data_IF_587996656661
#
_entry.id   IF_587996656661
#
_cell.length_a   1.000
_cell.length_b   1.000
_cell.length_c   1.000
_cell.angle_alpha   90.00
_cell.angle_beta   90.00
_cell.angle_gamma   90.00
#
_symmetry.space_group_name_H-M   'P 1'
#
loop_
_entity.id
_entity.type
_entity.pdbx_description
1 polymer ?
#
# COMPACT_ATOMS: atom_id res chain seq x y z
N UNK A 1 -2.92 -48.77 11.30
CA UNK A 1 -2.17 -49.27 12.43
C UNK A 1 -1.19 -48.27 12.69
N UNK A 2 -1.72 -47.06 13.02
CA UNK A 2 -2.34 -46.26 13.80
C UNK A 2 -1.70 -44.90 14.04
N UNK A 3 -2.38 -44.00 13.91
CA UNK A 3 -2.62 -42.09 14.73
C UNK A 3 -1.91 -40.74 14.02
N UNK A 4 -2.59 -40.80 13.25
CA UNK A 4 -3.13 -38.95 12.63
C UNK A 4 -3.54 -38.20 11.96
N UNK A 5 -4.89 -38.26 13.20
CA UNK A 5 -6.00 -37.29 12.96
C UNK A 5 -6.47 -36.78 14.36
N UNK A 6 -5.94 -35.82 14.60
CA UNK A 6 -5.91 -34.67 15.51
C UNK A 6 -5.53 -32.84 15.10
N UNK A 7 -6.19 -32.24 14.24
CA UNK A 7 -5.72 -31.09 14.64
C UNK A 7 -7.11 -30.38 13.88
N UNK A 8 -8.30 -31.15 13.01
CA UNK A 8 -9.33 -30.07 12.70
C UNK A 8 -10.00 -30.32 13.71
N UNK A 9 -10.80 -30.47 15.24
CA UNK A 9 -11.94 -30.29 16.32
C UNK A 9 -11.40 -28.79 16.93
N UNK A 10 -10.87 -28.45 17.10
CA UNK A 10 -10.27 -26.98 17.82
C UNK A 10 -11.44 -25.80 17.27
N UNK A 11 -11.56 -25.67 16.13
CA UNK A 11 -12.18 -24.22 15.63
C UNK A 11 -13.67 -24.65 15.51
N UNK A 12 -14.98 -25.49 15.51
CA UNK A 12 -15.78 -25.74 15.31
C UNK A 12 -16.88 -26.08 17.28
N UNK A 13 -15.64 -25.49 18.22
CA UNK A 13 -16.65 -25.97 19.67
C UNK A 13 -16.46 -24.16 20.11
N UNK A 14 -16.33 -23.57 19.25
CA UNK A 14 -16.34 -21.67 19.89
C UNK A 14 -17.70 -21.03 19.39
N UNK A 15 -18.84 -21.59 18.61
CA UNK A 15 -19.72 -21.28 17.96
C UNK A 15 -20.93 -21.98 18.36
N UNK A 16 -21.09 -23.36 19.26
CA UNK A 16 -22.24 -23.57 20.26
C UNK A 16 -22.32 -23.64 21.29
N UNK A 17 -21.35 -22.20 22.27
CA UNK A 17 -21.91 -22.20 23.45
C UNK A 17 -22.77 -20.42 23.82
N UNK A 18 -23.52 -19.86 23.37
CA UNK A 18 -24.13 -18.73 23.65
C UNK A 18 -25.37 -18.65 23.57
N UNK A 19 -26.34 -19.26 23.21
CA UNK A 19 -27.96 -19.45 23.74
C UNK A 19 -28.68 -19.91 24.65
N UNK A 20 -28.13 -18.90 25.59
CA UNK A 20 -29.23 -18.76 26.91
C UNK A 20 -30.07 -17.96 26.88
N UNK A 21 -31.38 -18.24 26.83
CA UNK A 21 -32.70 -17.52 27.13
C UNK A 21 -32.34 -16.51 28.44
N UNK A 22 -33.02 -15.47 27.78
CA UNK A 22 -33.16 -14.59 28.84
C UNK A 22 -33.97 -15.19 30.10
N UNK A 23 -33.91 -15.18 31.36
CA UNK A 23 -34.30 -15.39 32.40
C UNK A 23 -35.52 -13.75 32.48
N UNK A 24 -36.88 -14.66 32.71
CA UNK A 24 -38.09 -13.64 32.75
C UNK A 24 -37.91 -12.65 34.14
N UNK A 25 -37.85 -11.23 33.70
CA UNK A 25 -37.63 -10.03 35.10
C UNK A 25 -39.15 -10.65 35.74
N UNK A 26 -39.37 -10.75 36.77
CA UNK A 26 -40.60 -10.74 38.00
C UNK A 26 -40.94 -9.44 37.80
N UNK A 27 -42.18 -9.24 38.37
CA UNK A 27 -43.40 -8.27 38.58
C UNK A 27 -42.49 -6.71 39.18
N UNK A 28 -42.46 -5.82 38.45
CA UNK A 28 -41.91 -4.67 39.38
C UNK A 28 -43.15 -4.11 39.82
N UNK A 29 -42.69 -3.71 41.11
CA UNK A 29 -43.30 -2.92 42.01
C UNK A 29 -44.12 -1.29 41.95
N UNK A 30 -44.92 -0.92 41.82
CA UNK A 30 -45.03 0.48 41.07
C UNK A 30 -44.80 1.54 42.34
N UNK A 31 -44.12 2.51 42.07
CA UNK A 31 -43.48 3.49 42.71
C UNK A 31 -44.23 4.75 42.66
N UNK A 32 -44.67 5.05 43.84
CA UNK A 32 -45.90 6.04 44.37
C UNK A 32 -45.47 7.44 43.29
N UNK A 33 -46.55 7.83 42.62
CA UNK A 33 -46.48 9.38 41.82
C UNK A 33 -46.46 10.33 42.91
N UNK A 34 -45.48 11.09 42.98
CA UNK A 34 -45.51 13.02 43.72
C UNK A 34 -45.87 14.09 42.64
N UNK A 35 -46.94 14.88 42.88
CA UNK A 35 -46.72 15.91 41.92
C UNK A 35 -46.49 17.02 42.83
N UNK A 36 -45.25 17.48 41.83
CA UNK A 36 -44.36 18.57 41.96
C UNK A 36 -45.44 19.87 40.54
N UNK A 37 -45.83 20.63 40.91
CA UNK A 37 -46.44 21.83 40.28
C UNK A 37 -45.41 22.88 40.29
N UNK A 38 -44.07 22.51 39.78
CA UNK A 38 -43.28 23.71 39.79
C UNK A 38 -43.57 24.90 38.30
N UNK A 39 -44.37 25.69 38.39
CA UNK A 39 -44.50 26.54 37.11
C UNK A 39 -43.15 27.75 37.18
N UNK A 40 -42.19 27.16 36.39
CA UNK A 40 -40.95 27.61 36.04
C UNK A 40 -41.22 28.46 34.39
N UNK A 41 -41.43 29.50 34.47
CA UNK A 41 -41.44 30.77 33.50
C UNK A 41 -39.99 30.58 32.92
N UNK A 42 -39.86 29.88 31.87
CA UNK A 42 -38.20 30.17 30.85
C UNK A 42 -38.77 31.01 30.56
N UNK A 43 -37.99 31.81 30.69
CA UNK A 43 -37.79 33.42 29.35
C UNK A 43 -36.91 32.58 28.27
N UNK A 44 -37.32 32.31 27.46
CA UNK A 44 -36.83 31.53 25.92
C UNK A 44 -35.92 32.82 25.36
N UNK A 45 -34.90 33.19 26.05
CA UNK A 45 -33.91 34.21 25.23
C UNK A 45 -33.93 32.85 23.82
N UNK A 46 -34.48 33.01 22.69
CA UNK A 46 -33.95 32.23 21.72
C UNK A 46 -32.63 33.07 21.16
N UNK A 47 -31.55 32.58 21.89
CA UNK A 47 -30.13 32.44 21.31
C UNK A 47 -30.40 31.71 19.45
N UNK A 48 -30.40 32.49 18.86
CA UNK A 48 -29.92 32.16 17.38
C UNK A 48 -28.65 31.63 17.46
N UNK A 49 -28.09 30.81 17.90
CA UNK A 49 -27.14 29.69 17.50
C UNK A 49 -26.51 29.79 16.37
N UNK A 50 -26.41 30.63 15.25
CA UNK A 50 -25.95 30.78 13.95
C UNK A 50 -25.58 29.27 14.04
N UNK A 51 -26.58 28.12 13.52
CA UNK A 51 -25.71 27.08 13.28
C UNK A 51 -24.30 26.99 11.75
N UNK A 52 -23.18 27.33 11.99
CA UNK A 52 -22.00 27.35 11.38
C UNK A 52 -22.12 25.63 10.96
N UNK A 53 -22.19 26.14 9.67
CA UNK A 53 -22.29 25.06 8.23
C UNK A 53 -20.91 24.04 8.82
N UNK A 54 -21.34 23.09 9.36
CA UNK A 54 -19.83 22.38 9.75
C UNK A 54 -19.43 22.13 8.48
N UNK A 55 -17.48 22.53 8.38
CA UNK A 55 -16.97 22.68 7.56
C UNK A 55 -17.05 21.00 7.08
N UNK A 56 -17.20 20.34 5.97
CA UNK A 56 -16.75 18.96 5.84
C UNK A 56 -15.69 18.23 5.51
N UNK A 57 -15.63 16.95 6.64
CA UNK A 57 -14.17 16.74 6.91
C UNK A 57 -13.84 16.38 5.83
N UNK A 58 -12.11 16.67 5.70
CA UNK A 58 -10.98 16.39 4.19
C UNK A 58 -11.06 15.19 3.84
N UNK A 59 -10.48 15.30 2.64
CA UNK A 59 -10.52 13.68 2.19
C UNK A 59 -9.27 13.43 1.95
N UNK A 60 -8.86 12.23 2.57
CA UNK A 60 -7.99 11.67 2.92
C UNK A 60 -7.46 11.11 1.70
N UNK A 61 -6.16 11.11 1.07
CA UNK A 61 -5.93 10.87 -0.17
C UNK A 61 -4.12 10.22 0.30
N UNK A 62 -4.36 8.81 -0.11
CA UNK A 62 -2.69 7.74 -0.28
C UNK A 62 -2.85 7.60 -1.93
N UNK A 63 -1.47 8.44 -2.48
CA UNK A 63 -1.05 7.45 -3.29
C UNK A 63 0.01 7.39 -3.03
N UNK A 64 0.24 5.68 -3.14
CA UNK A 64 1.10 4.91 -2.75
C UNK A 64 1.86 4.00 -3.81
N UNK A 65 3.29 4.11 -4.64
CA UNK A 65 4.38 3.27 -5.28
C UNK A 65 4.79 2.51 -4.58
N UNK A 66 4.67 1.09 -5.02
CA UNK A 66 5.05 -0.36 -4.15
C UNK A 66 6.00 -0.79 -5.20
N UNK A 67 7.36 -0.83 -5.14
CA UNK A 67 8.51 -1.57 -5.57
C UNK A 67 8.89 -3.07 -4.74
N UNK A 68 8.56 -4.01 -5.86
CA UNK A 68 8.29 -5.42 -5.62
C UNK A 68 9.77 -5.51 -5.52
N UNK A 69 10.93 -5.46 -5.41
CA UNK A 69 12.41 -6.37 -5.39
C UNK A 69 12.49 -6.78 -6.61
N UNK A 70 11.88 -6.18 -7.49
CA UNK A 70 12.42 -6.26 -9.23
C UNK A 70 13.06 -5.02 -9.81
N UNK A 71 14.04 -5.39 -11.10
CA UNK A 71 14.55 -4.13 -11.50
C UNK A 71 14.04 -3.55 -12.18
N UNK A 72 13.64 -1.65 -11.64
CA UNK A 72 12.90 -0.64 -12.24
C UNK A 72 13.82 -0.20 -13.55
N UNK A 73 12.36 -0.26 -14.49
CA UNK A 73 13.71 0.06 -15.66
C UNK A 73 13.48 1.68 -15.63
N UNK A 74 14.31 2.43 -16.71
CA UNK A 74 14.59 3.59 -17.04
C UNK A 74 13.48 4.19 -17.31
N UNK A 75 12.46 3.98 -18.25
CA UNK A 75 11.07 4.34 -18.50
C UNK A 75 9.89 4.46 -17.39
N UNK A 76 10.27 3.50 -16.29
CA UNK A 76 9.11 3.48 -15.46
C UNK A 76 9.76 4.77 -14.55
N UNK A 77 10.88 4.63 -14.30
CA UNK A 77 11.82 5.82 -13.46
C UNK A 77 11.33 6.74 -14.11
N UNK A 78 11.85 7.57 -15.47
CA UNK A 78 10.94 8.73 -15.80
C UNK A 78 9.91 8.92 -15.92
N UNK A 79 8.55 7.95 -16.03
CA UNK A 79 7.25 8.15 -15.89
C UNK A 79 7.17 8.34 -14.34
N UNK A 80 7.67 8.03 -13.57
CA UNK A 80 7.37 8.60 -11.68
C UNK A 80 7.70 10.02 -11.63
N UNK A 81 9.32 10.45 -12.12
CA UNK A 81 10.01 11.99 -11.90
C UNK A 81 8.86 12.58 -12.73
N UNK A 82 8.34 12.45 -13.53
CA UNK A 82 7.60 12.91 -14.56
C UNK A 82 6.24 13.29 -13.93
N UNK A 83 5.71 12.35 -13.51
CA UNK A 83 4.19 12.43 -12.33
C UNK A 83 4.67 13.35 -11.40
N UNK A 84 5.47 13.02 -10.58
CA UNK A 84 6.24 13.32 -9.82
C UNK A 84 5.96 15.31 -10.12
N UNK A 85 6.65 15.92 -10.98
CA UNK A 85 7.01 17.14 -11.49
C UNK A 85 5.40 18.14 -12.24
N UNK A 86 4.24 17.13 -12.68
CA UNK A 86 3.22 17.38 -12.76
C UNK A 86 2.68 17.95 -11.80
N UNK A 87 2.39 16.92 -10.90
CA UNK A 87 1.91 17.11 -9.87
C UNK A 87 2.83 17.42 -7.95
N UNK A 88 3.58 18.26 -8.11
CA UNK A 88 4.78 18.49 -6.82
C UNK A 88 4.04 19.05 -5.94
N UNK A 89 4.57 18.57 -4.86
CA UNK A 89 4.00 18.76 -3.63
C UNK A 89 2.88 17.81 -3.16
N UNK A 90 2.41 17.65 -3.99
CA UNK A 90 1.62 15.78 -3.50
C UNK A 90 2.66 14.95 -2.95
N UNK A 91 1.67 14.63 -1.65
CA UNK A 91 2.32 13.41 -0.58
C UNK A 91 2.26 12.09 -0.98
N UNK A 92 3.05 11.32 -1.55
CA UNK A 92 3.45 10.16 -1.70
C UNK A 92 4.09 8.95 -0.85
N UNK A 93 3.16 7.69 -0.47
CA UNK A 93 3.81 6.19 0.18
C UNK A 93 4.60 5.44 -0.67
N UNK A 94 5.80 5.22 -0.80
CA UNK A 94 6.41 4.61 -1.43
C UNK A 94 6.74 3.44 -0.09
N UNK A 95 6.10 1.94 -0.84
CA UNK A 95 6.37 0.54 0.11
C UNK A 95 7.43 -0.03 -1.00
N UNK A 96 8.95 -0.25 -0.04
CA UNK A 96 10.08 -0.40 -0.82
C UNK A 96 9.84 -2.18 -0.62
N UNK A 97 9.97 -3.18 -1.44
CA UNK A 97 10.60 -4.46 -0.82
C UNK A 97 12.23 -3.95 -0.25
N UNK A 98 11.85 -4.80 0.75
CA UNK A 98 13.78 -4.88 1.73
C UNK A 98 14.93 -6.20 0.78
N UNK A 99 14.23 -6.86 -0.30
CA UNK A 99 14.70 -7.58 -0.84
C UNK A 99 15.83 -6.61 -2.34
N UNK A 100 15.70 -5.40 -2.51
CA UNK A 100 16.56 -4.48 -3.06
C UNK A 100 17.67 -4.47 -2.13
N UNK A 101 17.41 -4.27 -0.43
CA UNK A 101 18.48 -3.70 0.37
C UNK A 101 19.43 -5.20 1.18
N UNK A 102 18.69 -6.46 0.84
CA UNK A 102 18.57 -7.79 1.00
C UNK A 102 20.23 -8.51 0.42
N UNK A 103 19.84 -8.33 -0.62
CA UNK A 103 20.95 -8.30 -1.87
C UNK A 103 22.39 -8.01 -1.90
N UNK A 104 22.44 -7.30 -0.78
CA UNK A 104 23.81 -6.62 -0.70
C UNK A 104 25.24 -7.86 -0.36
N UNK A 105 24.59 -8.76 -0.13
CA UNK A 105 25.53 -9.69 0.19
C UNK A 105 25.83 -10.85 -1.12
N UNK A 106 25.15 -10.24 -2.09
CA UNK A 106 25.55 -11.10 -3.03
C UNK A 106 25.86 -10.33 -4.24
N UNK A 107 25.30 -8.97 -4.15
CA UNK A 107 25.72 -8.05 -5.08
C UNK A 107 25.43 -6.11 -4.37
N UNK A 108 26.08 -5.92 -3.69
CA UNK A 108 26.14 -4.65 -2.72
C UNK A 108 26.23 -3.12 -3.64
N UNK A 109 26.63 -3.73 -5.29
CA UNK A 109 26.78 -2.35 -6.01
C UNK A 109 25.25 -2.30 -6.56
N UNK A 110 24.73 -3.27 -7.06
CA UNK A 110 24.12 -3.52 -7.74
C UNK A 110 22.36 -2.83 -6.38
N UNK A 111 22.79 -3.54 -5.14
CA UNK A 111 21.68 -3.32 -4.04
C UNK A 111 22.04 -1.61 -4.40
N UNK A 112 23.08 -1.10 -4.06
CA UNK A 112 23.30 0.23 -3.86
C UNK A 112 22.64 1.04 -4.79
N UNK A 113 22.61 0.94 -6.25
CA UNK A 113 22.76 1.51 -7.15
C UNK A 113 20.45 1.70 -7.40
N UNK A 114 19.73 0.25 -6.90
CA UNK A 114 18.78 0.62 -6.79
C UNK A 114 18.04 1.47 -6.07
N UNK A 115 18.64 1.29 -4.45
CA UNK A 115 18.66 2.03 -3.63
C UNK A 115 18.29 3.95 -3.87
N UNK A 116 19.39 3.75 -4.29
CA UNK A 116 19.67 5.55 -5.38
C UNK A 116 18.66 5.84 -6.15
N UNK A 117 18.49 5.07 -6.92
CA UNK A 117 17.62 5.25 -8.25
C UNK A 117 15.85 5.46 -7.13
N UNK A 118 15.30 4.50 -6.46
CA UNK A 118 14.36 4.83 -5.59
C UNK A 118 13.90 5.75 -4.22
N UNK A 119 15.50 6.14 -4.23
CA UNK A 119 15.57 7.73 -3.62
C UNK A 119 15.41 8.56 -4.24
N UNK A 120 16.27 8.37 -5.18
CA UNK A 120 16.36 9.69 -6.40
C UNK A 120 14.82 10.26 -6.97
N UNK A 121 13.99 9.17 -6.73
CA UNK A 121 12.28 9.78 -7.37
C UNK A 121 11.44 10.17 -5.96
N UNK A 122 11.93 10.01 -4.83
CA UNK A 122 11.22 10.61 -3.57
C UNK A 122 11.51 12.51 -3.44
N UNK A 123 10.23 13.13 -3.32
CA UNK A 123 10.07 14.54 -2.84
C UNK A 123 10.21 13.91 -1.17
N UNK A 124 10.39 15.71 -0.62
CA UNK A 124 10.67 16.01 1.12
C UNK A 124 9.27 15.28 1.27
N UNK A 125 8.23 15.74 1.22
CA UNK A 125 7.01 15.54 1.59
C UNK A 125 6.45 13.78 1.44
N UNK A 126 7.16 12.70 0.81
CA UNK A 126 6.84 11.45 0.69
C UNK A 126 7.59 10.48 2.25
N UNK A 127 6.98 9.65 2.17
CA UNK A 127 7.56 8.61 3.57
C UNK A 127 7.67 7.01 2.74
N UNK A 128 8.21 6.87 3.61
CA UNK A 128 8.84 4.98 2.67
C UNK A 128 8.42 4.24 3.65
N UNK A 129 8.24 2.94 3.59
CA UNK A 129 6.88 2.08 4.42
C UNK A 129 7.76 0.97 3.61
N UNK A 130 7.62 -0.20 4.30
CA UNK A 130 8.12 -1.60 4.37
C UNK A 130 6.80 -2.18 2.96
N UNK A 131 7.36 -2.64 2.04
CA UNK A 131 6.58 -3.88 0.98
C UNK A 131 6.73 -5.05 1.56
N UNK A 132 6.03 -6.11 2.48
CA UNK A 132 6.45 -7.31 2.97
C UNK A 132 6.17 -7.97 1.89
N UNK A 133 7.33 -9.29 1.59
CA UNK A 133 7.20 -10.39 0.69
C UNK A 133 7.95 -11.27 0.93
N UNK A 134 7.93 -12.54 0.92
CA UNK A 134 8.25 -13.67 0.76
C UNK A 134 9.56 -14.03 -0.54
N UNK A 135 10.74 -12.72 -0.42
CA UNK A 135 11.76 -13.10 -1.04
C UNK A 135 12.44 -13.77 -0.29
N UNK A 136 13.30 -14.92 -0.93
CA UNK A 136 13.96 -15.72 -0.01
C UNK A 136 15.36 -14.96 0.05
N UNK A 137 15.82 -13.79 -0.54
CA UNK A 137 17.00 -12.47 -0.07
C UNK A 137 16.66 -12.18 0.97
N UNK A 138 15.43 -11.93 1.22
CA UNK A 138 15.12 -10.85 2.98
C UNK A 138 14.85 -12.23 4.10
N UNK A 139 13.70 -13.28 3.21
CA UNK A 139 14.04 -14.32 4.24
C UNK A 139 15.02 -14.65 5.15
N UNK A 140 16.35 -15.37 4.35
CA UNK A 140 17.35 -15.95 4.68
C UNK A 140 18.24 -15.19 5.48
N UNK A 141 18.27 -13.57 4.57
CA UNK A 141 18.89 -12.74 5.50
C UNK A 141 18.17 -11.88 6.94
N UNK A 142 17.44 -13.25 7.10
CA UNK A 142 16.29 -12.50 8.57
C UNK A 142 16.65 -14.03 9.34
N UNK A 143 17.87 -15.01 8.66
CA UNK A 143 17.94 -16.58 9.67
C UNK A 143 16.78 -17.23 9.36
N UNK A 144 15.78 -17.00 8.52
CA UNK A 144 14.69 -17.88 8.50
C UNK A 144 14.87 -18.18 7.06
N UNK A 145 13.62 -19.96 7.48
CA UNK A 145 13.93 -20.88 5.97
C UNK A 145 13.03 -20.59 5.22
N UNK A 146 13.56 -20.36 3.80
CA UNK A 146 12.99 -19.85 2.70
C UNK A 146 12.19 -21.11 2.62
N UNK A 147 10.84 -20.32 2.32
CA UNK A 147 9.71 -21.30 1.69
C UNK A 147 9.04 -21.06 0.02
N UNK A 148 8.73 -21.58 -0.54
CA UNK A 148 8.01 -21.37 -1.90
C UNK A 148 6.86 -22.28 -2.25
N UNK A 149 5.91 -21.97 -1.01
CA UNK A 149 4.38 -21.72 -0.87
C UNK A 149 3.93 -21.78 0.04
N UNK A 150 2.81 -21.37 0.17
CA UNK A 150 1.72 -21.11 -0.95
C UNK A 150 2.19 -19.66 -2.02
N UNK A 151 1.62 -19.57 -2.79
CA UNK A 151 1.91 -18.68 -3.55
C UNK A 151 0.32 -17.90 -3.75
N UNK A 152 0.52 -16.39 -3.72
CA UNK A 152 -0.95 -15.63 -4.38
C UNK A 152 -1.89 -16.80 -5.76
N UNK A 153 -0.54 -16.74 -6.36
CA UNK A 153 -1.59 -17.80 -7.43
C UNK A 153 -1.72 -19.73 -7.56
N UNK A 154 -1.44 -19.80 -6.59
CA UNK A 154 -1.70 -21.41 -5.62
C UNK A 154 -0.88 -22.48 -6.51
N UNK A 155 -0.13 -22.13 -7.20
CA UNK A 155 1.37 -22.95 -7.60
C UNK A 155 2.11 -22.77 -6.48
N UNK A 156 3.45 -23.89 -6.12
CA UNK A 156 4.60 -23.93 -5.73
C UNK A 156 5.63 -23.11 -6.89
N UNK A 157 6.49 -22.27 -6.26
CA UNK A 157 7.48 -22.44 -7.24
C UNK A 157 8.51 -23.61 -7.62
N UNK A 158 8.85 -23.44 -8.42
CA UNK A 158 10.01 -25.04 -8.95
C UNK A 158 11.52 -24.26 -8.81
N UNK A 159 12.14 -25.20 -8.82
CA UNK A 159 13.32 -24.98 -8.60
C UNK A 159 14.35 -23.88 -9.69
N UNK A 160 13.85 -23.70 -10.76
CA UNK A 160 13.79 -24.01 -12.21
C UNK A 160 13.69 -21.90 -11.80
N UNK A 161 12.52 -22.01 -11.56
CA UNK A 161 11.93 -20.45 -10.85
C UNK A 161 12.20 -19.90 -9.33
N UNK A 162 13.61 -20.71 -9.13
CA UNK A 162 14.40 -20.11 -7.57
C UNK A 162 15.99 -20.55 -7.83
N UNK A 163 16.10 -20.47 -9.07
CA UNK A 163 17.61 -20.94 -9.84
C UNK A 163 18.67 -19.40 -8.38
N UNK A 164 18.13 -18.13 -8.90
CA UNK A 164 18.50 -16.99 -8.06
C UNK A 164 17.57 -16.33 -6.74
N UNK A 165 17.19 -15.36 -7.18
CA UNK A 165 15.98 -14.69 -6.04
C UNK A 165 14.93 -15.43 -6.66
N UNK A 166 14.22 -15.54 -5.84
CA UNK A 166 12.81 -15.59 -6.13
C UNK A 166 12.04 -15.77 -4.89
N UNK A 167 10.22 -16.12 -4.97
CA UNK A 167 9.42 -15.88 -3.88
C UNK A 167 8.69 -14.52 -3.32
N UNK A 168 9.05 -13.35 -4.53
CA UNK A 168 7.78 -12.68 -4.67
C UNK A 168 6.35 -12.75 -4.49
N UNK A 169 6.37 -13.67 -4.79
CA UNK A 169 4.70 -14.20 -4.96
C UNK A 169 4.14 -15.40 -3.92
N UNK A 170 5.06 -15.35 -2.61
CA UNK A 170 5.02 -16.56 -1.48
C UNK A 170 3.85 -15.44 -0.51
N UNK A 171 3.47 -15.85 -0.15
CA UNK A 171 2.11 -15.64 1.19
C UNK A 171 2.97 -15.51 2.16
N UNK A 172 3.22 -14.39 3.06
CA UNK A 172 3.53 -14.60 4.34
C UNK A 172 3.34 -15.24 5.33
N UNK A 173 1.49 -15.89 5.36
CA UNK A 173 1.11 -16.68 5.77
C UNK A 173 1.67 -18.13 5.81
N UNK A 174 2.54 -18.40 5.05
CA UNK A 174 3.79 -19.64 4.56
C UNK A 174 4.77 -19.83 6.03
N UNK A 175 4.72 -18.33 6.60
CA UNK A 175 5.57 -18.47 8.32
C UNK A 175 5.10 -18.01 9.42
N UNK A 176 5.82 -18.93 10.09
CA UNK A 176 5.34 -19.05 11.94
C UNK A 176 5.43 -17.17 12.09
N UNK A 177 4.61 -16.80 13.39
CA UNK A 177 4.60 -15.36 13.97
C UNK A 177 6.15 -15.17 14.54
N UNK A 178 7.31 -16.18 15.14
CA UNK A 178 8.34 -16.12 15.50
C UNK A 178 9.25 -15.96 14.17
N UNK A 179 8.88 -16.43 13.24
CA UNK A 179 9.82 -15.93 11.55
C UNK A 179 9.64 -14.65 10.85
N UNK A 180 8.33 -14.65 11.20
CA UNK A 180 7.26 -13.14 10.81
C UNK A 180 8.19 -12.06 11.46
N UNK A 181 8.39 -12.01 12.64
CA UNK A 181 9.26 -11.03 13.95
C UNK A 181 10.34 -10.89 13.31
N UNK A 182 11.16 -12.09 13.02
CA UNK A 182 12.56 -12.20 12.73
C UNK A 182 12.63 -11.58 10.84
N UNK A 183 11.59 -11.58 10.13
CA UNK A 183 11.91 -11.27 9.06
C UNK A 183 10.98 -9.94 8.96
N UNK A 184 10.05 -9.04 9.64
CA UNK A 184 10.03 -7.99 9.78
C UNK A 184 11.08 -7.37 10.64
N UNK A 185 11.50 -7.53 11.80
CA UNK A 185 12.94 -6.61 12.32
C UNK A 185 13.80 -6.59 11.46
N UNK A 186 14.38 -7.46 10.52
CA UNK A 186 15.43 -7.68 10.17
C UNK A 186 15.36 -6.08 8.63
N UNK A 187 13.94 -6.34 7.88
CA UNK A 187 13.42 -5.20 7.13
C UNK A 187 13.46 -4.10 7.62
N UNK A 188 13.19 -3.54 8.80
CA UNK A 188 12.85 -2.45 9.21
C UNK A 188 14.94 -1.90 9.79
N UNK A 189 15.23 -2.97 9.97
CA UNK A 189 17.48 -2.68 10.19
C UNK A 189 17.37 -2.55 8.82
N UNK A 190 17.26 -3.15 7.27
CA UNK A 190 17.76 -2.88 6.33
C UNK A 190 17.02 -1.29 5.81
N UNK A 191 15.73 -0.96 6.38
CA UNK A 191 14.89 -0.03 5.74
C UNK A 191 15.97 1.14 6.42
N UNK A 192 16.17 1.49 8.20
CA UNK A 192 17.04 2.30 9.20
C UNK A 192 18.59 2.54 8.12
N UNK A 193 19.54 1.40 7.85
CA UNK A 193 20.21 1.76 7.64
C UNK A 193 20.56 1.91 6.00
N UNK A 194 19.86 2.41 5.01
CA UNK A 194 19.66 2.83 4.16
C UNK A 194 18.77 3.93 3.99
N UNK A 195 18.37 4.94 4.86
CA UNK A 195 17.64 5.91 4.52
C UNK A 195 16.71 5.94 4.11
N UNK A 196 15.42 5.16 3.97
CA UNK A 196 14.47 4.64 3.94
C UNK A 196 13.36 5.42 5.45
N UNK A 197 14.05 5.78 6.44
CA UNK A 197 13.71 5.75 7.67
C UNK A 197 12.81 4.53 8.47
N UNK A 198 12.20 4.99 9.73
CA UNK A 198 12.12 3.77 10.37
C UNK A 198 11.61 2.22 10.12
N UNK A 199 10.59 2.10 9.07
CA UNK A 199 9.71 1.49 8.56
C UNK A 199 8.84 1.06 9.34
N UNK A 200 7.99 1.47 10.47
CA UNK A 200 6.86 1.60 10.94
C UNK A 200 5.54 1.61 10.30
N UNK A 201 5.79 1.87 9.40
CA UNK A 201 4.26 1.84 8.49
C UNK A 201 4.61 0.43 7.31
N UNK A 202 3.39 -0.62 7.00
CA UNK A 202 4.07 -1.31 5.87
C UNK A 202 2.61 -2.04 5.09
N UNK A 203 2.79 -2.57 3.91
CA UNK A 203 1.89 -3.12 3.06
C UNK A 203 2.52 -4.82 2.42
N UNK A 204 1.70 -5.58 2.93
CA UNK A 204 1.89 -7.22 2.69
C UNK A 204 1.63 -7.09 1.59
N UNK A 205 2.58 -7.76 0.29
CA UNK A 205 2.74 -8.23 -1.04
C UNK A 205 1.35 -9.07 -1.16
N UNK A 206 0.60 -8.96 -2.21
CA UNK A 206 -1.05 -9.48 -2.48
C UNK A 206 -1.98 -8.81 -1.57
N UNK A 207 -1.99 -7.81 -0.46
CA UNK A 207 -3.02 -7.80 0.54
C UNK A 207 -3.14 -8.65 1.62
N UNK A 208 -2.30 -9.90 1.42
CA UNK A 208 -2.50 -10.77 2.29
C UNK A 208 -2.03 -10.84 3.57
N UNK A 209 -2.45 -10.35 4.09
CA UNK A 209 -1.47 -9.51 5.61
C UNK A 209 -3.10 -10.84 6.36
N UNK A 210 -2.15 -11.75 6.99
CA UNK A 210 -3.26 -12.75 7.78
C UNK A 210 -3.03 -12.04 9.04
N UNK A 211 -3.79 -12.38 10.35
CA UNK A 211 -4.32 -12.40 11.37
C UNK A 211 -2.22 -12.29 12.39
N UNK A 212 -1.74 -13.57 11.87
CA UNK A 212 -0.37 -13.66 12.50
C UNK A 212 0.46 -12.81 12.09
N UNK A 213 0.34 -12.33 10.56
CA UNK A 213 1.19 -11.15 10.54
C UNK A 213 0.81 -10.04 10.57
N UNK A 214 0.17 -9.32 11.14
CA UNK A 214 -0.45 -8.13 11.28
C UNK A 214 -0.68 -8.46 12.96
N UNK A 215 -0.46 -9.61 13.76
CA UNK A 215 0.00 -9.64 15.14
C UNK A 215 1.65 -9.11 15.26
N UNK A 216 2.80 -10.15 13.95
CA UNK A 216 3.62 -9.77 13.82
C UNK A 216 4.50 -8.97 14.00
N UNK A 217 3.80 -7.74 12.87
CA UNK A 217 4.00 -6.41 12.64
C UNK A 217 3.34 -5.29 13.79
N UNK A 218 2.55 -5.40 14.90
CA UNK A 218 2.43 -4.56 15.85
C UNK A 218 3.52 -4.64 16.97
N UNK A 219 4.20 -6.23 17.40
CA UNK A 219 5.13 -6.68 17.70
C UNK A 219 6.27 -6.53 17.61
N UNK A 220 6.49 -5.79 16.53
CA UNK A 220 7.83 -5.72 16.04
C UNK A 220 7.57 -4.17 15.64
N UNK A 221 6.72 -3.62 15.98
CA UNK A 221 6.50 -1.91 16.03
C UNK A 221 6.09 -0.87 14.90
N UNK A 222 5.16 -1.97 14.08
CA UNK A 222 4.70 -1.66 12.51
C UNK A 222 3.06 -0.64 13.37
N UNK A 223 2.95 0.22 13.10
CA UNK A 223 1.86 1.24 13.86
C UNK A 223 0.55 1.00 12.84
N UNK A 224 0.86 0.90 11.07
CA UNK A 224 -0.01 0.91 10.09
C UNK A 224 0.56 0.51 9.30
N UNK A 225 -0.64 -0.21 8.97
CA UNK A 225 -0.91 -1.46 7.95
C UNK A 225 -1.84 -1.11 6.36
N UNK A 226 -1.67 -1.34 5.33
CA UNK A 226 -2.04 -0.91 4.19
C UNK A 226 -2.37 -2.00 3.36
N UNK A 227 -2.42 -3.58 4.13
CA UNK A 227 -2.71 -4.24 3.54
C UNK A 227 -4.49 -4.66 2.87
N UNK A 228 -5.24 -4.06 4.18
CA UNK A 228 -7.09 -4.40 4.18
C UNK A 228 -7.76 -3.40 2.67
N UNK A 229 -7.98 -4.50 1.87
CA UNK A 229 -8.78 -4.48 0.74
C UNK A 229 -9.88 -4.80 0.30
N UNK A 230 -10.73 -4.02 -0.09
CA UNK A 230 -12.15 -4.42 -0.93
C UNK A 230 -11.90 -5.41 -1.74
N UNK A 231 -12.27 -6.56 -1.80
CA UNK A 231 -11.70 -7.70 -2.81
C UNK A 231 -13.08 -7.46 -3.84
N UNK A 232 -13.84 -6.27 -3.61
CA UNK A 232 -14.79 -6.41 -4.81
C UNK A 232 -14.17 -5.62 -5.65
N UNK A 233 -13.29 -4.48 -5.70
CA UNK A 233 -12.89 -3.73 -6.31
C UNK A 233 -11.28 -4.39 -7.35
N UNK A 234 -11.06 -5.43 -6.77
CA UNK A 234 -10.32 -6.37 -7.24
C UNK A 234 -10.78 -6.68 -8.81
N UNK A 235 -11.21 -6.49 -9.69
CA UNK A 235 -11.89 -6.83 -11.12
C UNK A 235 -10.87 -7.60 -12.09
N UNK A 236 -11.54 -7.88 -13.06
CA UNK A 236 -10.88 -8.07 -14.36
C UNK A 236 -10.10 -9.56 -13.91
N UNK A 237 -8.61 -9.40 -14.59
CA UNK A 237 -7.94 -10.75 -14.59
C UNK A 237 -7.83 -11.60 -13.44
N UNK A 238 -7.50 -10.39 -12.19
CA UNK A 238 -7.62 -11.16 -10.69
C UNK A 238 -8.71 -12.25 -10.34
N UNK A 239 -10.09 -11.94 -11.05
CA UNK A 239 -11.02 -13.07 -10.45
C UNK A 239 -11.02 -14.18 -10.41
N UNK A 240 -9.74 -14.60 -12.02
CA UNK A 240 -9.77 -16.31 -11.97
C UNK A 240 -8.83 -16.71 -10.61
N UNK A 241 -8.12 -16.21 -10.20
CA UNK A 241 -6.53 -16.48 -9.14
C UNK A 241 -7.15 -16.67 -7.84
N UNK A 242 -6.64 -17.41 -7.23
CA UNK A 242 -6.83 -18.21 -5.78
C UNK A 242 -6.67 -16.66 -4.82
N UNK A 243 -6.22 -15.85 -4.78
CA UNK A 243 -6.17 -14.80 -4.17
C UNK A 243 -7.30 -13.66 -4.14
N UNK A 244 -8.07 -14.01 -5.09
CA UNK A 244 -9.04 -13.07 -4.50
C UNK A 244 -10.57 -13.93 -3.70
N UNK A 245 -10.30 -14.89 -3.77
CA UNK A 245 -11.07 -16.22 -2.61
C UNK A 245 -10.16 -15.82 -1.63
N UNK A 246 -8.84 -15.46 -1.37
CA UNK A 246 -8.09 -15.44 0.16
C UNK A 246 -8.17 -14.29 0.21
N UNK A 247 -8.58 -12.62 -0.27
CA UNK A 247 -8.83 -11.90 -0.02
C UNK A 247 -10.08 -11.71 0.56
N UNK A 248 -11.21 -12.03 -0.14
CA UNK A 248 -12.70 -11.88 0.50
C UNK A 248 -12.41 -12.67 2.29
N UNK A 249 -12.40 -13.86 2.30
CA UNK A 249 -12.41 -14.23 3.22
C UNK A 249 -11.54 -13.47 4.39
N UNK A 250 -10.19 -13.03 4.37
CA UNK A 250 -9.19 -12.16 4.64
C UNK A 250 -9.71 -11.01 5.33
N UNK A 251 -10.38 -10.45 4.26
CA UNK A 251 -10.96 -8.77 4.27
C UNK A 251 -13.02 -8.82 3.70
N UNK A 252 -13.36 -9.84 4.40
CA UNK A 252 -14.54 -9.61 4.40
C UNK A 252 -15.83 -8.47 5.16
N UNK A 253 -14.90 -7.84 6.07
CA UNK A 253 -15.61 -6.44 6.70
C UNK A 253 -15.16 -5.74 5.97
N UNK A 254 -13.81 -5.53 4.69
CA UNK A 254 -13.27 -4.33 4.65
C UNK A 254 -13.94 -3.68 3.00
N UNK A 255 -14.96 -2.79 3.13
CA UNK A 255 -15.71 -2.17 1.96
C UNK A 255 -15.00 -1.11 1.34
N UNK A 256 -15.77 -0.45 0.13
CA UNK A 256 -14.39 0.76 -1.04
C UNK A 256 -14.98 1.82 -0.21
N UNK A 257 -15.84 2.27 0.69
CA UNK A 257 -16.28 3.53 1.49
C UNK A 257 -15.31 3.60 2.95
N UNK A 258 -15.03 2.50 3.32
CA UNK A 258 -14.39 2.04 4.62
C UNK A 258 -13.56 3.29 4.90
N UNK A 259 -13.41 4.21 6.16
CA UNK A 259 -12.26 4.71 7.01
C UNK A 259 -11.07 3.52 7.37
N UNK A 260 -10.18 4.25 7.39
CA UNK A 260 -9.04 3.80 8.21
C UNK A 260 -9.56 3.49 9.87
N UNK A 261 -9.20 2.39 10.52
CA UNK A 261 -9.76 1.88 11.48
C UNK A 261 -8.76 1.20 12.25
N UNK A 262 -8.92 1.27 13.80
CA UNK A 262 -8.00 0.81 14.70
C UNK A 262 -8.19 -0.67 14.73
N UNK A 263 -7.06 -1.67 14.42
CA UNK A 263 -7.10 -2.93 15.07
C UNK A 263 -6.17 -3.53 15.87
N UNK A 264 -6.86 -4.45 16.97
CA UNK A 264 -6.40 -4.81 18.30
C UNK A 264 -5.59 -6.08 17.50
N UNK A 265 -4.57 -6.62 17.95
CA UNK A 265 -4.10 -7.66 17.43
C UNK A 265 -3.27 -8.59 18.95
N UNK A 266 -3.10 -9.98 18.82
CA UNK A 266 -2.89 -10.62 20.25
C UNK A 266 -1.21 -9.80 20.35
N UNK A 267 -0.45 -8.58 20.09
CA UNK A 267 0.89 -8.35 20.44
C UNK A 267 0.71 -6.99 20.37
N UNK A 268 -0.74 -6.07 20.63
CA UNK A 268 -0.37 -4.57 20.31
C UNK A 268 -1.94 -4.52 19.37
N UNK A 269 -1.60 -3.17 19.15
CA UNK A 269 -2.79 -2.11 17.94
C UNK A 269 -1.79 -1.77 16.71
N UNK A 270 -2.29 -2.21 15.80
CA UNK A 270 -1.97 -0.80 14.63
C UNK A 270 -3.34 -0.41 13.99
N UNK A 271 -3.21 0.86 13.45
CA UNK A 271 -4.14 0.83 12.25
C UNK A 271 -4.21 0.59 10.99
N UNK A 272 -5.28 -0.15 10.36
CA UNK A 272 -5.56 -0.46 9.24
C UNK A 272 -5.44 0.82 8.28
N UNK A 273 -4.60 1.07 7.35
CA UNK A 273 -5.16 2.06 6.11
C UNK A 273 -5.59 1.36 5.16
N UNK A 274 -7.07 1.37 5.07
CA UNK A 274 -7.55 0.48 3.60
C UNK A 274 -7.43 0.94 2.38
N UNK A 275 -6.93 0.02 2.05
CA UNK A 275 -6.84 0.12 0.31
C UNK A 275 -8.04 0.00 -0.21
N UNK A 276 -9.08 0.64 -0.35
CA UNK A 276 -10.42 1.13 -0.57
C UNK A 276 -10.98 1.49 -2.21
N UNK A 277 -9.18 2.45 -3.05
CA UNK A 277 -9.62 2.53 -3.89
C UNK A 277 -8.73 2.08 -5.32
N UNK A 278 -8.22 2.68 -5.87
CA UNK A 278 -7.68 2.67 -7.16
C UNK A 278 -6.44 1.99 -7.14
N UNK A 279 -6.14 0.44 -7.85
CA UNK A 279 -5.67 -0.34 -8.23
C UNK A 279 -5.39 0.08 -9.87
N UNK A 280 -4.59 0.74 -9.98
CA UNK A 280 -4.75 1.73 -11.41
C UNK A 280 -3.93 0.50 -12.37
N UNK A 281 -3.35 -0.48 -12.62
CA UNK A 281 -2.84 -1.50 -13.12
C UNK A 281 -3.99 -2.62 -13.67
N UNK A 282 -5.28 -2.64 -12.74
CA UNK A 282 -6.32 -3.37 -13.26
C UNK A 282 -7.48 -2.78 -13.07
N UNK A 283 -7.81 -1.48 -12.81
CA UNK A 283 -8.42 -0.54 -13.06
C UNK A 283 -9.09 0.35 -14.29
N UNK A 284 -9.99 -0.07 -15.09
CA UNK A 284 -10.13 1.08 -16.26
C UNK A 284 -10.69 2.09 -16.11
N UNK A 285 -10.21 3.23 -16.97
CA UNK A 285 -11.08 4.70 -16.43
C UNK A 285 -12.48 4.94 -16.19
N UNK A 286 -13.43 3.70 -16.75
CA UNK A 286 -14.75 3.68 -16.16
C UNK A 286 -15.31 3.50 -14.75
N UNK A 287 -14.13 2.60 -14.34
CA UNK A 287 -14.09 2.01 -13.18
C UNK A 287 -13.98 3.35 -12.20
N UNK A 288 -12.70 3.86 -12.66
CA UNK A 288 -11.68 5.16 -12.02
C UNK A 288 -13.17 5.97 -11.65
N UNK A 289 -13.74 6.84 -12.91
CA UNK A 289 -14.66 7.56 -12.64
C UNK A 289 -15.82 7.62 -12.43
N UNK A 290 -16.28 6.38 -11.75
CA UNK A 290 -17.64 5.16 -10.72
C UNK A 290 -17.02 5.79 -9.56
N UNK A 291 -15.95 5.48 -9.30
CA UNK A 291 -15.82 5.37 -7.87
C UNK A 291 -15.55 6.69 -7.32
N UNK A 292 -14.95 7.74 -8.11
CA UNK A 292 -15.15 9.30 -8.10
C UNK A 292 -15.91 9.71 -7.95
N UNK A 293 -17.49 9.07 -8.28
CA UNK A 293 -18.66 9.55 -8.51
C UNK A 293 -19.17 9.27 -7.14
N UNK A 294 -18.99 8.00 -6.89
CA UNK A 294 -19.12 8.00 -5.37
C UNK A 294 -18.74 8.08 -4.27
N UNK A 295 -17.47 8.72 -4.29
CA UNK A 295 -16.35 9.02 -3.05
C UNK A 295 -17.15 11.05 -2.78
N UNK A 296 -17.40 11.40 -4.25
CA UNK A 296 -17.69 12.56 -4.25
C UNK A 296 -20.07 13.31 -3.98
N UNK A 297 -20.33 11.75 -3.88
CA UNK A 297 -21.68 12.09 -4.33
C UNK A 297 -22.41 12.46 -5.26
N UNK A 298 -22.00 12.25 -6.77
CA UNK A 298 -22.16 12.60 -7.91
C UNK A 298 -22.69 11.20 -8.15
N UNK A 299 -23.62 11.65 -9.21
CA UNK A 299 -24.52 10.93 -10.26
C UNK A 299 -25.53 10.07 -9.78
N UNK A 300 -25.28 8.21 -9.86
CA UNK A 300 -26.37 7.58 -8.74
C UNK A 300 -25.70 7.15 -7.49
N UNK A 301 -25.02 7.66 -6.83
CA UNK A 301 -24.38 7.68 -5.68
C UNK A 301 -24.98 8.86 -4.55
N UNK A 302 -25.71 10.11 -5.47
CA UNK A 302 -25.79 10.96 -4.96
C UNK A 302 -26.74 10.98 -3.51
N UNK A 303 -27.85 9.85 -3.49
CA UNK A 303 -28.61 9.44 -2.37
C UNK A 303 -27.59 8.70 -0.94
N UNK A 304 -26.39 7.73 -1.59
CA UNK A 304 -25.72 7.46 -0.75
C UNK A 304 -25.08 8.43 0.67
N UNK A 305 -25.29 7.81 1.91
CA UNK A 305 -24.00 7.97 2.93
C UNK A 305 -22.86 7.85 2.62
N UNK A 306 -22.30 9.14 2.56
CA UNK A 306 -20.79 9.54 2.13
C UNK A 306 -20.72 9.56 3.72
N UNK A 307 -19.53 8.37 4.20
CA UNK A 307 -18.44 8.59 6.32
C UNK A 307 -18.28 10.02 5.45
N UNK A 308 -18.09 10.60 6.93
CA UNK A 308 -17.76 12.15 6.78
C UNK A 308 -16.17 11.98 6.71
N UNK A 309 -15.28 11.08 7.47
CA UNK A 309 -13.94 10.55 7.56
C UNK A 309 -13.97 9.67 5.66
N UNK A 310 -13.81 10.11 4.69
CA UNK A 310 -13.47 9.45 3.67
C UNK A 310 -11.98 9.45 3.62
N UNK A 311 -11.37 8.29 2.84
CA UNK A 311 -10.10 8.17 2.14
C UNK A 311 -10.23 7.29 1.23
N UNK A 312 -8.78 7.95 0.13
CA UNK A 312 -9.31 7.39 -1.03
C UNK A 312 -7.54 6.90 -1.24
N UNK A 313 -7.25 5.15 -1.32
CA UNK A 313 -6.40 4.62 -1.68
C UNK A 313 -6.08 4.56 -3.10
N UNK A 314 -4.61 5.15 -3.63
CA UNK A 314 -4.32 4.92 -5.24
C UNK A 314 -3.14 4.12 -5.22
N UNK A 315 -3.23 2.98 -5.97
CA UNK A 315 -1.81 1.91 -5.77
C UNK A 315 -1.24 1.84 -7.35
N UNK A 316 0.18 2.06 -7.64
CA UNK A 316 0.40 1.85 -8.52
C UNK A 316 1.93 1.18 -8.45
N UNK A 317 2.29 0.30 -8.90
CA UNK A 317 3.66 -0.74 -8.97
C UNK A 317 4.10 0.30 -9.80
N UNK A 318 5.91 0.39 -9.31
CA UNK A 318 6.60 1.12 -9.86
C UNK A 318 7.45 0.93 -11.29
N UNK A 319 7.44 -1.16 -11.36
CA UNK A 319 7.45 -1.57 -12.41
C UNK A 319 6.94 -1.61 -13.76
N UNK A 320 5.47 -1.15 -13.45
CA UNK A 320 4.57 -0.80 -14.61
C UNK A 320 4.20 0.35 -14.31
N UNK A 321 4.79 1.24 -14.17
CA UNK A 321 4.35 3.04 -13.69
C UNK A 321 3.97 3.44 -15.13
N UNK A 322 4.75 3.57 -16.01
CA UNK A 322 4.94 3.87 -17.27
C UNK A 322 3.52 4.03 -17.70
N UNK A 323 3.01 2.86 -17.78
CA UNK A 323 1.67 2.06 -18.31
C UNK A 323 0.53 2.42 -17.61
N UNK A 324 0.72 3.08 -16.10
CA UNK A 324 -0.55 2.92 -15.14
C UNK A 324 -0.66 4.83 -14.80
N UNK A 325 0.75 5.28 -15.28
CA UNK A 325 0.77 7.38 -14.94
C UNK A 325 -0.37 7.71 -15.95
N UNK A 326 -0.81 7.43 -16.98
CA UNK A 326 -2.32 8.25 -18.06
C UNK A 326 -3.07 8.76 -16.95
N UNK A 327 -3.62 7.04 -16.31
CA UNK A 327 -4.71 6.89 -15.94
C UNK A 327 -4.55 7.45 -13.67
N UNK A 328 -3.32 7.23 -14.01
CA UNK A 328 -2.90 8.19 -12.34
C UNK A 328 -3.29 9.50 -13.09
N UNK A 329 -2.79 10.15 -13.41
CA UNK A 329 -3.17 11.74 -14.10
C UNK A 329 -4.33 12.22 -14.19
N UNK A 330 -5.26 11.23 -14.81
CA UNK A 330 -6.57 11.77 -14.98
C UNK A 330 -7.09 11.38 -13.57
N UNK A 331 -6.73 10.45 -13.00
CA UNK A 331 -7.95 10.36 -11.87
C UNK A 331 -7.20 11.72 -10.73
N UNK A 332 -5.82 11.81 -10.76
CA UNK A 332 -5.27 13.21 -9.82
C UNK A 332 -6.35 14.47 -10.25
N UNK A 333 -6.18 15.01 -11.79
CA UNK A 333 -7.02 15.98 -12.25
C UNK A 333 -8.14 16.07 -11.60
N UNK A 334 -8.92 14.61 -12.01
CA UNK A 334 -10.51 14.67 -11.43
C UNK A 334 -10.88 14.88 -9.81
N UNK A 335 -10.10 14.16 -9.14
CA UNK A 335 -9.98 14.47 -7.66
C UNK A 335 -9.83 16.15 -7.20
N UNK A 336 -9.06 16.36 -7.71
CA UNK A 336 -8.67 18.06 -7.77
C UNK A 336 -9.50 18.82 -8.31
N UNK A 337 -10.12 18.99 -9.63
CA UNK A 337 -11.52 19.47 -9.87
C UNK A 337 -13.04 19.10 -9.03
N UNK A 338 -12.95 17.53 -9.05
CA UNK A 338 -14.27 17.86 -7.86
C UNK A 338 -13.78 18.05 -6.38
N UNK A 339 -12.87 18.26 -5.68
CA UNK A 339 -13.03 18.71 -4.30
C UNK A 339 -12.92 20.03 -4.50
N UNK A 340 -12.32 20.96 -5.90
CA UNK A 340 -12.59 22.12 -6.11
C UNK A 340 -14.44 22.51 -5.82
N UNK A 341 -14.97 22.04 -6.76
CA UNK A 341 -16.32 22.05 -7.29
C UNK A 341 -17.24 21.69 -5.86
N UNK A 342 -17.27 20.79 -5.01
CA UNK A 342 -17.46 20.39 -3.93
C UNK A 342 -17.03 20.93 -2.54
N UNK A 343 -16.03 21.90 -3.03
CA UNK A 343 -15.45 22.75 -1.42
C UNK A 343 -14.60 21.85 -0.44
N UNK A 344 -14.26 20.05 -0.97
CA UNK A 344 -13.83 19.09 -0.19
C UNK A 344 -12.26 19.86 -0.25
N UNK A 345 -11.39 19.79 1.16
CA UNK A 345 -10.26 20.14 1.36
C UNK A 345 -9.85 18.59 1.05
N UNK A 346 -8.35 18.75 0.82
CA UNK A 346 -7.53 17.44 0.61
C UNK A 346 -6.68 17.34 1.67
N UNK A 347 -6.26 16.21 1.74
CA UNK A 347 -5.63 15.57 2.42
C UNK A 347 -4.55 14.50 2.45
N UNK A 348 -3.20 14.72 2.07
CA UNK A 348 -2.34 13.72 1.38
C UNK A 348 -2.05 12.98 2.93
N UNK A 349 -1.84 11.47 2.94
CA UNK A 349 -1.53 10.42 3.80
C UNK A 349 -0.28 10.48 4.34
N UNK A 350 0.48 10.83 3.85
CA UNK A 350 2.02 10.85 3.52
C UNK A 350 2.66 12.07 4.59
N UNK A 351 1.55 12.77 4.77
CA UNK A 351 2.09 14.11 5.79
C UNK A 351 0.83 13.96 7.04
N UNK A 352 -0.09 13.60 6.54
CA UNK A 352 -1.18 13.14 7.40
C UNK A 352 -0.96 11.64 8.98
N UNK A 353 0.03 11.10 8.74
CA UNK A 353 0.25 10.32 9.67
C UNK A 353 1.05 10.44 10.90
N UNK A 354 0.29 9.97 11.60
CA UNK A 354 0.99 10.12 12.79
C UNK A 354 2.18 9.26 13.15
N UNK A 355 3.41 10.36 13.38
CA UNK A 355 4.93 9.64 13.30
C UNK A 355 5.10 9.39 11.44
N UNK A 356 4.62 10.17 10.87
CA UNK A 356 5.52 10.33 9.56
C UNK A 356 6.49 10.77 9.49
N UNK A 357 7.07 11.71 10.38
CA UNK A 357 8.52 12.05 10.69
C UNK A 357 9.66 10.88 10.76
N UNK A 358 9.41 10.16 11.32
CA UNK A 358 10.33 8.92 11.67
C UNK A 358 10.49 7.87 10.19
N UNK A 359 9.29 7.90 9.43
CA UNK A 359 9.72 7.49 7.91
C UNK A 359 10.23 8.61 7.05
N UNK A 360 10.60 9.19 7.11
CA UNK A 360 10.87 10.66 6.08
C UNK A 360 12.26 10.24 5.57
N UNK A 361 12.71 9.60 4.24
CA UNK A 361 13.93 9.31 3.63
C UNK A 361 15.07 10.25 3.79
N UNK A 362 16.07 9.69 4.07
CA UNK A 362 17.28 10.58 3.94
C UNK A 362 17.53 10.73 2.77
N UNK A 363 17.06 12.32 2.24
CA UNK A 363 16.97 12.17 0.37
C UNK A 363 18.74 12.71 0.36
N UNK A 364 19.29 12.10 -0.93
CA UNK A 364 20.44 12.42 -1.13
C UNK A 364 20.41 13.81 -1.39
N UNK A 365 21.72 14.44 -0.88
CA UNK A 365 21.98 16.14 -1.31
C UNK A 365 21.78 15.72 -2.79
N UNK A 366 21.06 16.88 -3.78
CA UNK A 366 21.13 17.39 -5.23
C UNK A 366 22.42 17.19 -5.34
N UNK A 367 22.68 16.35 -6.06
CA UNK A 367 24.37 16.12 -6.51
C UNK A 367 24.38 17.25 -7.23
N UNK A 368 25.72 18.21 -6.74
CA UNK A 368 26.12 19.29 -7.97
C UNK A 368 26.07 18.50 -9.57
N UNK A 369 25.19 19.76 -10.03
CA UNK A 369 25.02 19.31 -11.22
C UNK A 369 26.92 19.16 -11.64
N UNK A 370 27.00 18.20 -12.43
CA UNK A 370 28.38 17.76 -12.60
C UNK A 370 28.74 18.70 -13.67
N UNK A 371 29.76 19.57 -13.51
CA UNK A 371 30.38 20.82 -13.70
C UNK A 371 30.33 20.37 -15.25
N UNK A 372 29.93 21.38 -16.22
CA UNK A 372 30.28 21.12 -18.05
C UNK A 372 31.47 20.50 -18.28
N UNK A 373 31.75 18.98 -18.43
CA UNK A 373 32.85 18.67 -18.75
C UNK A 373 33.62 19.58 -19.82
N UNK A 374 34.22 19.60 -19.51
CA UNK A 374 35.15 21.50 -20.69
C UNK A 374 34.93 20.42 -22.09
N UNK A 375 34.26 21.01 -22.80
CA UNK A 375 33.99 20.58 -24.35
C UNK A 375 35.19 20.70 -24.54
N UNK A 376 35.18 19.05 -25.30
CA UNK A 376 36.70 18.64 -26.05
C UNK A 376 37.04 19.13 -27.33
N UNK A 377 38.19 20.32 -26.83
CA UNK A 377 38.72 21.43 -27.82
C UNK A 377 38.58 20.38 -29.04
N UNK A 378 37.99 21.19 -30.34
CA UNK A 378 37.88 20.95 -31.69
C UNK A 378 38.80 20.38 -32.24
N UNK A 379 39.24 19.04 -32.37
CA UNK A 379 39.36 18.12 -33.08
C UNK A 379 39.55 18.57 -34.35
N UNK A 380 40.94 18.91 -34.47
CA UNK A 380 41.95 19.43 -35.22
C UNK A 380 41.72 18.64 -37.26
N UNK A 381 41.13 18.56 -38.04
CA UNK A 381 40.32 18.00 -38.78
C UNK A 381 41.66 17.69 -39.81
N UNK A 382 42.01 16.08 -39.60
CA UNK A 382 42.94 15.73 -40.53
C UNK A 382 42.15 15.05 -41.78
N UNK A 383 42.64 15.50 -42.85
CA UNK A 383 42.41 15.49 -43.99
C UNK A 383 42.21 13.62 -44.40
N UNK A 384 41.07 12.83 -45.47
CA UNK A 384 41.06 11.66 -45.48
C UNK A 384 41.91 11.51 -46.45
N UNK A 385 42.80 10.09 -46.01
CA UNK A 385 43.74 9.39 -47.26
C UNK A 385 42.69 8.46 -47.73
N UNK A 386 42.58 8.24 -49.10
CA UNK A 386 41.84 7.19 -49.69
C UNK A 386 42.74 5.69 -49.47
N UNK A 387 41.45 4.75 -48.63
CA UNK A 387 41.80 3.32 -49.19
C UNK A 387 40.86 2.78 -49.59
N UNK A 388 40.45 2.03 -50.69
CA UNK A 388 39.75 0.97 -51.02
C UNK A 388 38.93 -0.01 -50.27
N UNK A 389 37.66 0.54 -50.95
CA UNK A 389 36.40 -0.29 -50.85
C UNK A 389 36.77 -1.98 -51.11
N UNK A 390 36.62 -2.64 -50.39
CA UNK A 390 35.79 -4.47 -50.54
C UNK A 390 34.11 -4.37 -50.55
N UNK A 391 33.90 -4.97 -51.15
CA UNK A 391 32.63 -5.65 -51.35
C UNK A 391 31.97 -6.24 -49.96
N UNK A 392 31.17 -6.07 -49.71
CA UNK A 392 30.16 -6.83 -48.88
C UNK A 392 29.19 -7.66 -49.95
N UNK A 393 29.24 -9.08 -49.70
CA UNK A 393 28.62 -10.42 -49.94
C UNK A 393 26.81 -10.03 -49.03
N UNK A 394 25.98 -11.42 -49.58
CA UNK A 394 24.70 -11.01 -48.99
C UNK A 394 24.40 -11.99 -48.30
N UNK A 395 23.10 -11.57 -47.41
CA UNK A 395 22.84 -12.21 -46.27
C UNK A 395 21.94 -13.77 -46.64
N UNK A 396 21.66 -14.53 -45.59
CA UNK A 396 21.24 -15.24 -45.31
C UNK A 396 20.69 -15.43 -44.34
N UNK A 397 19.10 -15.07 -43.99
CA UNK A 397 18.10 -15.66 -44.31
C UNK A 397 17.59 -16.20 -42.76
N UNK A 398 16.33 -16.72 -42.75
CA UNK A 398 15.87 -17.12 -41.08
C UNK A 398 16.01 -17.94 -41.02
N UNK A 399 15.79 -18.45 -39.72
CA UNK A 399 14.70 -19.77 -38.85
C UNK A 399 14.26 -19.21 -37.45
#
# INVERSE_FOLDING_TARGET
MGRATRGAEGLRRLHERGEQRPREAGPVKPIPRLPCLVAWTCLFTASTSALGEATPAPLLITIATVWEGEPVSEANLEALRSFRKSFSGTGMIYFVSPAYLAREARDRRAAEDQQRAILATMEKNDIAGIYLNGWKSTVEASNVVFRSAPTFWGNSLNARQCADDCGREVVMAAYTGNELRKIIRRSRELFSRNGFGSGSIMQVAGHAASPEVLGAAAAEGITHDFSAVAAELMTGRLYRFPLRKQLRELWSGVGPMMSPFQMETGSGSLTQMTSNGLHLEYSPEPEIRNYLDRLFGKGAAADQKIPANRHLYIGVPAETFAIARPKLELAMSEIIQRASDSKTALRWTAEALPGAGDNKPVLPSPMATPSPTPSPAPSQTQAPSDAAARSPGPAGEAH
#
